data_IF_971527283558
#
_entry.id   IF_971527283558
#
_cell.length_a   1.000
_cell.length_b   1.000
_cell.length_c   1.000
_cell.angle_alpha   90.00
_cell.angle_beta   90.00
_cell.angle_gamma   90.00
#
_symmetry.space_group_name_H-M   'P 1'
#
loop_
_entity.id
_entity.type
_entity.pdbx_description
1 polymer ?
#
# COMPACT_ATOMS: atom_id res chain seq x y z
N UNK A 1 20.54 31.37 -12.02
CA UNK A 1 20.83 30.52 -11.32
C UNK A 1 19.00 29.91 -11.90
N UNK A 2 18.65 28.98 -12.89
CA UNK A 2 17.65 28.36 -13.47
C UNK A 2 16.58 27.92 -12.55
N UNK A 3 15.31 27.84 -12.31
CA UNK A 3 14.42 27.09 -10.91
C UNK A 3 14.21 25.62 -11.66
N UNK A 4 14.88 24.90 -12.50
CA UNK A 4 15.07 23.95 -12.88
C UNK A 4 16.03 23.35 -12.36
N UNK A 5 17.79 24.16 -12.51
CA UNK A 5 18.49 23.46 -11.92
C UNK A 5 18.44 23.54 -10.47
N UNK A 6 17.87 23.95 -9.80
CA UNK A 6 17.46 24.21 -8.47
C UNK A 6 16.32 23.09 -7.89
N UNK A 7 15.62 22.65 -8.75
CA UNK A 7 14.41 21.22 -8.30
C UNK A 7 15.35 19.98 -8.47
N UNK A 8 16.37 20.37 -9.86
CA UNK A 8 17.40 19.17 -10.00
C UNK A 8 18.57 18.77 -9.09
N UNK A 9 18.79 19.93 -8.57
CA UNK A 9 19.62 19.70 -7.45
C UNK A 9 19.12 19.13 -6.04
N UNK A 10 18.13 19.54 -5.97
CA UNK A 10 17.06 19.25 -4.61
C UNK A 10 16.88 17.89 -4.75
N UNK A 11 16.47 17.35 -5.80
CA UNK A 11 15.82 15.82 -6.27
C UNK A 11 17.14 15.29 -5.83
N UNK A 12 18.21 15.23 -6.58
CA UNK A 12 19.52 15.35 -6.08
C UNK A 12 20.41 14.79 -5.11
N UNK A 13 19.69 15.82 -4.49
CA UNK A 13 20.31 15.66 -2.60
C UNK A 13 19.28 15.04 -1.64
N UNK A 14 18.17 15.24 -2.07
CA UNK A 14 16.56 14.16 -1.56
C UNK A 14 17.42 12.45 -2.19
N UNK A 15 17.62 12.32 -3.38
CA UNK A 15 17.68 10.90 -3.84
C UNK A 15 19.16 10.36 -2.88
N UNK A 16 20.12 10.88 -2.75
CA UNK A 16 21.35 10.74 -2.15
C UNK A 16 21.13 10.88 -0.10
N UNK A 17 20.16 11.46 0.02
CA UNK A 17 19.95 10.95 1.53
C UNK A 17 19.43 10.35 2.47
N UNK A 18 18.48 9.11 1.59
CA UNK A 18 17.37 8.54 2.00
C UNK A 18 17.32 7.24 1.27
N UNK A 19 18.79 7.04 1.24
CA UNK A 19 19.28 5.65 0.74
C UNK A 19 19.94 4.56 1.83
N UNK A 20 19.11 5.26 2.97
CA UNK A 20 19.63 4.31 4.31
C UNK A 20 18.37 3.65 4.86
N UNK A 21 17.10 3.98 4.28
CA UNK A 21 16.06 2.88 4.69
C UNK A 21 16.57 1.63 4.07
N UNK A 22 16.67 0.62 5.39
CA UNK A 22 17.01 -0.91 5.41
C UNK A 22 16.54 -1.14 4.19
N UNK A 23 17.42 -1.23 3.30
CA UNK A 23 17.86 -2.09 2.03
C UNK A 23 17.53 -3.64 2.07
N UNK A 24 16.40 -4.12 1.40
CA UNK A 24 15.78 -5.52 1.58
C UNK A 24 17.08 -6.11 1.49
N UNK A 25 17.75 -6.85 2.48
CA UNK A 25 18.45 -7.99 2.24
C UNK A 25 18.73 -8.84 0.89
N UNK A 26 19.17 -8.57 0.04
CA UNK A 26 19.10 -9.91 -0.92
C UNK A 26 19.13 -11.32 -0.57
N UNK A 27 18.54 -11.86 -0.16
CA UNK A 27 18.12 -13.22 0.70
C UNK A 27 17.55 -14.36 -0.12
N UNK A 28 18.50 -15.41 0.23
CA UNK A 28 17.31 -16.86 -0.48
C UNK A 28 16.22 -16.72 0.13
N UNK A 29 15.14 -16.45 -1.19
CA UNK A 29 13.63 -17.12 -1.39
C UNK A 29 13.19 -17.69 -0.13
N UNK A 30 12.63 -17.45 0.55
CA UNK A 30 11.47 -17.88 1.38
C UNK A 30 11.53 -19.55 1.69
N UNK A 31 11.32 -20.21 2.36
CA UNK A 31 11.62 -21.62 2.17
C UNK A 31 9.97 -22.08 1.48
N UNK A 32 8.86 -21.12 1.94
CA UNK A 32 7.33 -21.58 1.17
C UNK A 32 7.16 -21.55 -0.62
N UNK A 33 8.20 -20.28 -0.85
CA UNK A 33 8.59 -20.21 -2.14
C UNK A 33 9.77 -20.98 -2.94
N UNK A 34 9.83 -22.46 -2.09
CA UNK A 34 11.07 -23.11 -2.84
C UNK A 34 10.28 -24.22 -3.92
N UNK A 35 9.27 -24.17 -4.02
CA UNK A 35 8.31 -25.05 -5.31
C UNK A 35 7.65 -24.51 -5.89
N UNK A 36 7.38 -23.02 -5.96
CA UNK A 36 6.64 -22.08 -6.82
C UNK A 36 7.62 -21.32 -7.46
N UNK A 37 7.85 -21.56 -9.04
CA UNK A 37 8.79 -21.10 -9.83
C UNK A 37 8.18 -19.08 -9.84
N UNK A 38 6.53 -19.48 -10.59
CA UNK A 38 6.03 -18.10 -10.47
C UNK A 38 6.26 -17.01 -9.56
N UNK A 39 6.07 -17.41 -8.09
CA UNK A 39 6.06 -16.97 -7.19
C UNK A 39 8.29 -16.13 -6.55
N UNK A 40 8.85 -17.49 -6.75
CA UNK A 40 10.14 -16.80 -7.04
C UNK A 40 10.62 -15.57 -8.15
N UNK A 41 10.08 -16.40 -9.12
CA UNK A 41 10.01 -14.65 -9.83
C UNK A 41 9.32 -13.62 -9.65
N UNK A 42 8.32 -13.46 -9.02
CA UNK A 42 7.86 -12.15 -8.52
C UNK A 42 8.40 -11.26 -7.51
N UNK A 43 8.79 -12.82 -6.60
CA UNK A 43 9.38 -11.94 -5.52
C UNK A 43 11.21 -11.08 -5.60
N UNK A 44 11.48 -12.08 -6.66
CA UNK A 44 13.03 -11.66 -7.24
C UNK A 44 12.97 -10.42 -7.95
N UNK A 45 11.43 -10.02 -8.79
CA UNK A 45 11.27 -8.74 -9.75
C UNK A 45 10.86 -8.05 -8.88
N UNK A 46 9.93 -7.77 -7.91
CA UNK A 46 9.85 -6.98 -6.60
C UNK A 46 11.31 -6.88 -6.03
N UNK A 47 11.94 -7.52 -5.51
CA UNK A 47 13.45 -6.80 -5.38
C UNK A 47 14.32 -5.80 -6.50
N UNK A 48 13.91 -6.38 -7.62
CA UNK A 48 15.21 -5.90 -8.31
C UNK A 48 14.23 -4.40 -9.02
N UNK A 49 12.71 -4.44 -8.72
CA UNK A 49 12.23 -3.31 -9.39
C UNK A 49 12.77 -2.22 -7.81
N UNK A 50 12.36 -2.47 -6.72
CA UNK A 50 12.54 -1.60 -5.80
C UNK A 50 14.16 -1.05 -5.72
N UNK A 51 15.01 -2.17 -5.98
CA UNK A 51 16.29 -1.54 -5.65
C UNK A 51 16.70 -0.25 -7.31
N UNK A 52 16.31 -1.12 -8.17
CA UNK A 52 16.95 -0.28 -9.69
C UNK A 52 15.78 0.82 -9.99
N UNK A 53 14.38 0.92 -9.59
CA UNK A 53 13.44 1.07 -10.64
C UNK A 53 13.08 0.37 -11.39
N UNK A 54 11.96 1.04 -11.97
CA UNK A 54 10.97 0.14 -13.01
C UNK A 54 12.11 0.54 -14.55
N UNK A 55 12.63 1.27 -14.67
CA UNK A 55 13.45 1.88 -16.00
C UNK A 55 14.65 0.81 -16.06
N UNK A 56 15.77 0.70 -15.21
CA UNK A 56 16.59 0.44 -15.28
C UNK A 56 17.02 -1.25 -14.69
N UNK A 57 15.54 -1.82 -14.21
CA UNK A 57 15.85 -3.17 -14.33
C UNK A 57 15.31 -3.78 -15.57
N UNK A 58 16.13 -4.75 -15.81
CA UNK A 58 16.33 -5.91 -16.37
C UNK A 58 15.80 -7.29 -15.76
N UNK A 59 15.28 -8.28 -17.57
CA UNK A 59 15.01 -9.18 -17.05
C UNK A 59 16.36 -9.98 -16.94
N UNK A 60 17.48 -9.93 -17.03
CA UNK A 60 18.85 -10.26 -16.67
C UNK A 60 18.75 -10.73 -15.15
N UNK A 61 18.64 -9.36 -14.95
CA UNK A 61 18.78 -9.42 -13.76
C UNK A 61 17.98 -9.92 -12.58
N UNK A 62 17.18 -10.27 -12.99
CA UNK A 62 15.60 -10.82 -12.50
C UNK A 62 16.02 -12.12 -12.49
N UNK A 63 16.11 -12.42 -13.33
CA UNK A 63 16.73 -13.98 -13.75
C UNK A 63 17.57 -15.14 -12.98
N UNK A 64 18.44 -14.18 -12.87
CA UNK A 64 19.69 -14.07 -11.66
C UNK A 64 19.28 -14.63 -10.67
N UNK A 65 18.18 -13.42 -9.89
CA UNK A 65 18.29 -13.26 -8.11
C UNK A 65 16.96 -14.13 -8.12
N UNK A 66 16.08 -14.62 -9.49
CA UNK A 66 15.22 -15.62 -9.45
C UNK A 66 15.33 -17.48 -9.34
N UNK A 67 17.07 -17.53 -9.63
CA UNK A 67 17.61 -18.89 -9.74
C UNK A 67 16.62 -19.27 -11.12
N UNK A 68 16.33 -18.69 -12.24
CA UNK A 68 15.47 -18.52 -13.59
C UNK A 68 16.22 -18.36 -14.83
N UNK A 69 16.04 -18.88 -15.62
CA UNK A 69 15.90 -18.85 -17.07
C UNK A 69 15.71 -17.69 -17.49
N UNK A 70 15.50 -16.89 -18.23
CA UNK A 70 14.91 -15.99 -19.68
C UNK A 70 13.35 -16.38 -20.12
N UNK A 71 14.35 -17.54 -20.76
CA UNK A 71 12.73 -18.10 -21.58
C UNK A 71 11.41 -18.98 -20.05
N UNK A 72 12.04 -19.24 -19.15
CA UNK A 72 11.20 -19.57 -17.99
C UNK A 72 10.05 -18.24 -17.50
N UNK A 73 11.05 -16.81 -17.56
CA UNK A 73 10.57 -15.66 -17.11
C UNK A 73 9.07 -15.43 -18.51
N UNK A 74 9.62 -15.53 -19.34
CA UNK A 74 8.38 -15.30 -20.51
C UNK A 74 7.83 -16.16 -21.15
N UNK A 75 7.61 -17.65 -20.14
CA UNK A 75 6.57 -18.71 -20.29
C UNK A 75 5.37 -18.07 -19.11
N UNK A 76 5.92 -17.32 -18.01
CA UNK A 76 5.33 -17.05 -17.28
C UNK A 76 4.55 -15.30 -17.06
N UNK A 77 5.35 -14.71 -17.95
CA UNK A 77 4.68 -12.92 -18.11
C UNK A 77 5.93 -12.79 -19.12
N UNK A 78 4.83 -12.06 -20.07
CA UNK A 78 4.88 -11.92 -21.81
C UNK A 78 6.10 -11.05 -21.79
N UNK A 79 6.38 -10.02 -20.58
CA UNK A 79 7.42 -8.89 -21.03
C UNK A 79 7.44 -8.11 -19.22
N UNK A 80 8.55 -7.64 -19.08
CA UNK A 80 8.43 -6.59 -18.12
C UNK A 80 7.46 -5.45 -17.37
N UNK A 81 6.62 -5.11 -18.44
CA UNK A 81 5.73 -4.39 -17.75
C UNK A 81 4.60 -5.17 -17.51
N UNK A 82 3.77 -6.49 -17.94
CA UNK A 82 3.21 -8.27 -17.42
C UNK A 82 3.95 -8.58 -16.51
N UNK A 83 5.36 -8.28 -15.85
CA UNK A 83 5.89 -8.67 -14.84
C UNK A 83 5.81 -7.52 -13.55
N UNK A 84 5.50 -6.56 -13.90
CA UNK A 84 5.93 -5.44 -12.75
C UNK A 84 4.68 -5.27 -12.43
N UNK A 85 3.27 -5.38 -13.39
CA UNK A 85 1.56 -5.62 -12.90
C UNK A 85 1.43 -6.86 -12.00
N UNK A 86 2.24 -7.94 -12.31
CA UNK A 86 2.34 -8.86 -10.95
C UNK A 86 2.89 -8.93 -10.13
N UNK A 87 3.75 -8.08 -10.08
CA UNK A 87 4.34 -7.63 -8.65
C UNK A 87 3.71 -7.04 -8.01
N UNK A 88 3.17 -5.62 -8.43
CA UNK A 88 2.11 -4.63 -8.05
C UNK A 88 0.60 -5.38 -7.42
N UNK A 89 0.25 -6.23 -7.96
CA UNK A 89 -1.06 -6.78 -7.71
C UNK A 89 -0.59 -7.87 -6.56
N UNK A 90 0.41 -8.60 -6.41
CA UNK A 90 1.59 -9.38 -5.15
C UNK A 90 0.61 -8.53 -3.96
N UNK A 91 1.62 -7.26 -4.40
CA UNK A 91 2.00 -6.20 -2.91
C UNK A 91 0.56 -5.90 -2.60
N UNK A 92 0.04 -5.82 -3.47
CA UNK A 92 -1.50 -5.39 -2.82
C UNK A 92 -2.36 -5.90 -2.22
N UNK A 93 -2.72 -7.35 -2.61
CA UNK A 93 -2.86 -9.01 -2.51
C UNK A 93 -2.58 -9.27 -0.86
N UNK A 94 -1.03 -8.79 -0.53
CA UNK A 94 -0.78 -8.99 0.62
C UNK A 94 -1.62 -7.57 1.60
N UNK A 95 -1.60 -6.52 1.26
CA UNK A 95 -2.26 -5.62 2.02
C UNK A 95 -3.49 -6.17 2.45
N UNK A 96 -4.26 -6.51 1.48
CA UNK A 96 -5.83 -6.85 1.76
C UNK A 96 -6.48 -8.14 2.81
N UNK A 97 -5.05 -8.71 3.28
CA UNK A 97 -5.16 -9.71 4.03
C UNK A 97 -5.79 -9.47 5.46
N UNK A 98 -6.34 -9.35 5.66
CA UNK A 98 -6.64 -8.80 7.49
C UNK A 98 -7.14 -10.01 8.31
N UNK A 99 -6.64 -11.60 8.03
CA UNK A 99 -7.07 -12.65 8.06
C UNK A 99 -6.65 -12.50 9.35
N UNK A 100 -7.22 -12.94 10.95
CA UNK A 100 -6.68 -12.83 12.09
C UNK A 100 -6.35 -11.69 12.62
N UNK A 101 -6.24 -10.33 12.00
CA UNK A 101 -6.35 -8.88 12.21
C UNK A 101 -7.94 -8.96 13.15
N UNK A 102 -7.98 -8.80 14.98
CA UNK A 102 -8.64 -8.52 15.49
C UNK A 102 -8.29 -6.42 15.99
N UNK A 103 -9.29 -5.51 15.95
CA UNK A 103 -9.18 -4.53 16.45
C UNK A 103 -9.44 -4.63 18.17
N UNK A 104 -8.38 -3.68 18.69
CA UNK A 104 -8.25 -3.78 19.85
C UNK A 104 -8.99 -2.91 20.65
N UNK A 105 -9.10 -2.70 21.73
CA UNK A 105 -10.35 -2.01 23.20
C UNK A 105 -11.15 -1.97 22.68
N UNK A 106 -11.87 -1.25 24.08
CA UNK A 106 -13.21 -1.52 24.65
C UNK A 106 -14.55 -0.62 23.30
N UNK A 107 -14.17 -0.25 22.94
CA UNK A 107 -15.59 1.45 22.17
C UNK A 107 -14.99 1.36 20.85
N UNK A 108 -16.20 1.64 20.10
CA UNK A 108 -15.97 1.48 18.79
C UNK A 108 -14.88 2.39 18.26
N UNK A 109 -14.89 3.04 18.93
CA UNK A 109 -13.43 4.49 18.52
C UNK A 109 -12.16 3.82 18.84
N UNK A 110 -12.15 2.76 19.78
CA UNK A 110 -10.73 2.19 20.14
C UNK A 110 -10.62 1.24 19.16
N UNK A 111 -11.48 0.62 18.59
CA UNK A 111 -11.52 -0.39 17.44
C UNK A 111 -11.05 0.43 16.48
N UNK A 112 -11.80 1.16 15.81
CA UNK A 112 -11.29 2.06 14.65
C UNK A 112 -10.22 2.47 14.43
N UNK A 113 -9.38 3.27 16.00
CA UNK A 113 -8.49 3.72 15.97
C UNK A 113 -7.24 2.68 15.58
N UNK A 114 -7.40 1.42 16.36
CA UNK A 114 -6.53 0.36 15.94
C UNK A 114 -6.33 -0.24 14.59
N UNK A 115 -7.96 -0.15 14.25
CA UNK A 115 -7.55 -0.17 12.59
C UNK A 115 -7.21 0.31 11.86
N UNK A 116 -7.06 2.17 11.96
CA UNK A 116 -6.83 2.81 11.15
C UNK A 116 -5.23 2.87 11.27
N UNK A 117 -4.11 2.31 12.33
CA UNK A 117 -3.15 2.62 12.22
C UNK A 117 -2.44 1.32 12.14
N UNK A 118 -3.17 0.02 12.24
CA UNK A 118 -2.82 -0.88 11.06
C UNK A 118 -2.51 -0.86 9.91
N UNK A 119 -3.80 -0.21 9.12
CA UNK A 119 -4.02 -0.18 8.01
C UNK A 119 -2.56 1.13 7.53
N UNK A 120 -2.34 1.92 8.49
CA UNK A 120 -1.00 2.86 7.67
C UNK A 120 0.27 2.32 7.98
N UNK A 121 0.24 1.49 8.94
CA UNK A 121 1.81 0.93 9.26
C UNK A 121 2.18 -0.31 8.12
N UNK A 122 0.93 -1.02 7.65
CA UNK A 122 1.48 -2.21 6.58
C UNK A 122 1.57 -1.32 4.96
N UNK A 123 0.06 -0.52 4.97
CA UNK A 123 0.61 0.37 3.74
C UNK A 123 1.90 0.87 3.66
N UNK A 124 2.33 1.57 4.39
CA UNK A 124 3.74 2.11 4.63
C UNK A 124 4.94 0.80 4.68
N UNK A 125 5.43 0.27 5.06
CA UNK A 125 5.92 -1.07 5.54
C UNK A 125 5.94 -1.68 4.00
N UNK A 126 4.99 -2.29 3.32
CA UNK A 126 5.26 -2.88 2.53
C UNK A 126 4.93 -2.57 1.23
N UNK A 127 4.27 -1.29 1.24
CA UNK A 127 4.23 -0.75 -0.62
C UNK A 127 4.64 0.34 -1.59
N UNK A 128 5.57 1.28 0.03
CA UNK A 128 5.75 2.57 -0.25
C UNK A 128 6.51 2.85 -1.13
N UNK A 129 7.59 1.75 -1.40
CA UNK A 129 8.37 1.33 -2.58
C UNK A 129 7.77 1.35 -3.70
N UNK A 130 7.07 0.48 -3.79
CA UNK A 130 6.01 -0.13 -4.72
C UNK A 130 5.22 1.25 -5.75
N UNK A 131 4.67 1.57 -4.66
CA UNK A 131 3.63 2.94 -4.89
C UNK A 131 4.99 4.19 -5.45
N UNK A 132 6.00 4.60 -4.96
CA UNK A 132 6.86 5.59 -5.23
C UNK A 132 7.67 4.98 -6.99
N UNK A 133 7.69 3.54 -7.11
CA UNK A 133 7.99 2.86 -9.05
C UNK A 133 7.10 3.35 -9.83
N UNK A 134 5.73 3.35 -8.82
CA UNK A 134 4.18 3.17 -9.94
C UNK A 134 4.07 4.86 -10.38
N UNK A 135 4.11 5.82 -9.10
CA UNK A 135 4.29 6.92 -9.48
C UNK A 135 5.13 7.18 -10.45
N UNK A 136 6.53 7.35 -10.49
CA UNK A 136 7.91 7.80 -11.03
C UNK A 136 7.31 6.83 -12.92
N UNK A 137 6.74 5.92 -13.33
CA UNK A 137 6.23 5.57 -14.26
C UNK A 137 4.97 6.04 -14.97
N UNK A 138 4.23 6.82 -13.84
CA UNK A 138 2.31 7.34 -14.02
C UNK A 138 2.49 8.06 -15.32
N UNK A 139 3.64 8.91 -15.79
CA UNK A 139 3.64 9.61 -17.33
C UNK A 139 3.76 8.86 -18.34
N UNK A 140 4.56 7.38 -18.45
CA UNK A 140 4.83 6.71 -19.31
C UNK A 140 4.12 5.72 -19.08
N UNK A 141 3.42 5.27 -18.20
CA UNK A 141 2.40 4.14 -17.64
C UNK A 141 1.05 4.70 -17.53
N UNK A 142 0.06 5.40 -17.78
CA UNK A 142 -1.15 6.06 -17.49
C UNK A 142 -2.13 4.98 -17.13
N UNK A 143 -2.05 4.21 -18.32
CA UNK A 143 -3.39 3.07 -17.72
C UNK A 143 -2.76 2.48 -16.69
N UNK A 144 -1.23 1.77 -16.95
CA UNK A 144 -1.82 0.52 -15.79
C UNK A 144 -1.32 1.49 -14.15
N UNK A 145 -0.74 2.46 -14.14
CA UNK A 145 -0.73 3.62 -12.83
C UNK A 145 -2.34 3.55 -12.38
N UNK A 146 -3.06 3.83 -13.25
CA UNK A 146 -4.42 4.49 -12.58
C UNK A 146 -5.02 2.82 -12.60
N UNK A 147 -4.95 1.68 -13.06
CA UNK A 147 -5.40 0.12 -13.26
C UNK A 147 -4.69 -0.18 -11.39
N UNK A 148 -3.19 -0.18 -11.37
CA UNK A 148 -2.92 -0.09 -10.11
C UNK A 148 -3.39 0.82 -9.29
N UNK A 149 -3.50 1.75 -8.98
CA UNK A 149 -4.54 2.77 -7.63
C UNK A 149 -6.06 2.30 -8.32
N UNK A 150 -6.51 2.18 -8.85
CA UNK A 150 -8.06 1.71 -8.94
C UNK A 150 -8.27 0.21 -8.22
N UNK A 151 -7.39 -0.91 -8.78
CA UNK A 151 -7.51 -2.39 -7.87
C UNK A 151 -7.16 -2.10 -6.50
N UNK A 152 -5.86 -1.19 -6.35
CA UNK A 152 -5.38 -1.28 -5.02
C UNK A 152 -6.84 -1.00 -3.96
N UNK A 153 -7.18 0.49 -4.57
CA UNK A 153 -8.20 1.20 -3.45
C UNK A 153 -9.81 0.60 -3.32
N UNK A 154 -9.79 -0.18 -4.42
CA UNK A 154 -11.15 -1.60 -4.17
C UNK A 154 -10.86 -2.48 -3.36
N UNK A 155 -9.70 -3.11 -3.27
CA UNK A 155 -9.41 -4.24 -2.71
C UNK A 155 -9.09 -3.69 -1.07
N UNK A 156 -8.73 -2.89 -0.87
CA UNK A 156 -8.37 -2.35 0.54
C UNK A 156 -9.60 -1.61 1.12
N UNK A 157 -11.25 -1.52 0.22
CA UNK A 157 -11.92 -0.74 0.90
C UNK A 157 -12.81 -1.97 0.84
N UNK A 158 -12.68 -3.19 -0.15
CA UNK A 158 -13.33 -4.27 0.50
C UNK A 158 -12.95 -4.91 1.54
N UNK A 159 -11.93 -5.40 2.29
CA UNK A 159 -11.10 -5.77 3.17
C UNK A 159 -11.23 -5.04 4.73
N UNK A 160 -11.43 -3.44 4.12
CA UNK A 160 -11.93 -3.02 5.42
C UNK A 160 -13.28 -2.43 5.92
N UNK A 161 -14.13 -2.65 4.42
CA UNK A 161 -15.24 -2.32 5.03
C UNK A 161 -15.55 -4.41 5.98
N UNK A 162 -15.18 -5.36 5.73
CA UNK A 162 -15.81 -6.35 6.68
C UNK A 162 -15.33 -5.88 7.89
N UNK A 163 -14.02 -5.46 8.02
CA UNK A 163 -13.49 -4.91 9.77
C UNK A 163 -14.29 -4.19 10.26
N UNK A 164 -14.91 -3.05 9.50
CA UNK A 164 -15.92 -1.72 9.78
C UNK A 164 -17.17 -2.51 10.12
N UNK A 165 -17.79 -3.08 9.41
CA UNK A 165 -18.96 -3.92 9.76
C UNK A 165 -18.95 -4.56 10.96
N UNK A 166 -17.64 -5.62 11.21
CA UNK A 166 -17.66 -6.27 12.75
C UNK A 166 -17.59 -5.21 13.80
N UNK A 167 -16.66 -4.39 13.95
CA UNK A 167 -16.09 -3.43 14.59
C UNK A 167 -17.31 -2.65 14.77
N UNK A 168 -18.19 -2.65 14.17
CA UNK A 168 -19.70 -1.48 14.61
C UNK A 168 -20.75 -2.12 14.76
N UNK A 169 -20.79 -3.36 14.50
CA UNK A 169 -21.86 -4.30 14.91
C UNK A 169 -22.93 -4.07 16.04
N UNK A 170 -22.53 -3.51 16.62
CA UNK A 170 -23.28 -2.94 18.20
C UNK A 170 -23.68 -1.82 17.73
N UNK A 171 -23.69 -1.05 16.50
CA UNK A 171 -24.02 0.57 16.66
C UNK A 171 -25.06 0.69 15.61
N UNK A 172 -25.29 -0.98 14.90
CA UNK A 172 -26.09 -0.81 13.63
C UNK A 172 -27.25 -1.35 14.06
N UNK A 173 -28.43 -0.49 14.48
CA UNK A 173 -29.91 -1.01 15.10
C UNK A 173 -30.70 -1.17 13.91
N UNK A 174 -30.16 -2.01 12.94
CA UNK A 174 -30.98 -2.20 11.84
C UNK A 174 -30.21 -2.19 10.38
N UNK A 175 -30.66 -2.33 9.02
CA UNK A 175 -29.48 -2.42 8.06
C UNK A 175 -29.28 -1.38 7.47
N UNK A 176 -29.92 0.13 7.87
CA UNK A 176 -29.36 1.01 7.27
C UNK A 176 -28.56 2.01 7.56
N UNK A 177 -27.47 1.62 8.40
CA UNK A 177 -26.14 2.53 9.07
C UNK A 177 -25.13 2.88 7.82
N UNK A 178 -24.25 3.55 8.24
CA UNK A 178 -22.94 3.85 7.25
C UNK A 178 -22.54 2.73 6.96
N UNK A 179 -22.23 1.40 8.04
CA UNK A 179 -21.38 0.84 7.31
C UNK A 179 -22.37 -0.94 7.16
N UNK A 180 -23.81 -0.51 6.59
CA UNK A 180 -24.19 -2.00 5.85
C UNK A 180 -24.46 -1.54 4.59
N UNK A 181 -24.55 -2.43 3.67
CA UNK A 181 -25.12 -2.72 2.29
C UNK A 181 -24.09 -1.89 1.26
N UNK A 182 -25.01 -1.25 0.14
CA UNK A 182 -23.90 -0.59 -0.65
C UNK A 182 -22.94 0.84 -0.28
N UNK A 183 -23.53 1.17 1.18
CA UNK A 183 -22.44 2.30 1.96
C UNK A 183 -21.49 1.69 2.30
N UNK A 184 -21.75 0.41 2.58
CA UNK A 184 -20.15 0.14 3.59
C UNK A 184 -18.90 0.82 2.90
N UNK A 185 -18.60 0.17 1.55
CA UNK A 185 -17.68 0.51 0.44
C UNK A 185 -17.35 1.82 0.66
N UNK A 186 -18.28 2.64 0.17
CA UNK A 186 -18.21 3.85 0.66
C UNK A 186 -17.73 4.37 1.36
N UNK A 187 -17.88 4.29 3.07
CA UNK A 187 -17.45 4.37 3.72
C UNK A 187 -15.96 4.19 4.42
N UNK A 188 -15.55 3.26 3.75
CA UNK A 188 -14.35 2.60 3.90
C UNK A 188 -13.74 3.24 2.77
N UNK A 189 -14.08 3.49 1.82
CA UNK A 189 -13.20 4.60 1.32
C UNK A 189 -12.86 6.31 2.17
N UNK A 190 -14.00 6.50 2.38
CA UNK A 190 -13.81 7.57 3.34
C UNK A 190 -13.20 7.77 4.34
N UNK A 191 -13.26 6.29 5.39
CA UNK A 191 -11.79 6.04 6.41
C UNK A 191 -10.83 6.35 5.85
N UNK A 192 -10.40 5.52 4.68
CA UNK A 192 -9.26 5.25 4.15
C UNK A 192 -8.16 6.73 3.57
N UNK A 193 -9.28 7.88 3.11
CA UNK A 193 -8.84 8.97 2.63
C UNK A 193 -8.49 9.67 3.99
N UNK A 194 -9.56 9.70 4.83
CA UNK A 194 -9.06 10.39 6.17
C UNK A 194 -7.38 10.19 6.71
N UNK A 195 -7.40 8.69 6.83
CA UNK A 195 -6.14 8.53 7.85
C UNK A 195 -5.15 7.89 6.71
N UNK A 196 -5.47 7.15 5.62
CA UNK A 196 -3.85 6.69 4.59
C UNK A 196 -3.70 7.36 4.17
N UNK A 197 -4.16 8.09 3.42
CA UNK A 197 -3.95 9.27 2.24
C UNK A 197 -2.96 10.26 2.96
N UNK A 198 -3.15 10.93 4.08
CA UNK A 198 -2.18 11.94 4.57
C UNK A 198 -1.18 11.74 4.77
N UNK A 199 -1.09 10.40 5.79
CA UNK A 199 0.15 9.85 5.80
C UNK A 199 1.04 9.15 4.75
N UNK A 200 0.31 8.60 4.10
CA UNK A 200 0.88 8.20 3.01
C UNK A 200 1.71 8.96 2.21
N UNK A 201 1.21 10.74 1.56
CA UNK A 201 2.01 11.87 1.22
C UNK A 201 2.98 12.38 1.76
N UNK A 202 3.04 12.30 3.57
CA UNK A 202 4.20 12.49 4.62
C UNK A 202 5.12 11.44 3.99
N UNK A 203 5.20 10.67 3.83
CA UNK A 203 5.70 9.49 3.89
C UNK A 203 6.54 9.30 2.15
N UNK A 204 6.24 9.75 0.96
CA UNK A 204 6.28 9.72 0.01
C UNK A 204 6.49 11.00 -0.52
N UNK A 205 6.84 12.11 0.54
CA UNK A 205 7.63 13.56 0.23
C UNK A 205 8.99 13.32 1.01
N UNK A 206 9.19 12.40 1.69
CA UNK A 206 10.28 11.46 2.35
C UNK A 206 10.68 11.85 4.10
N UNK A 207 9.73 12.06 4.54
CA UNK A 207 9.25 11.79 6.23
C UNK A 207 9.81 10.82 6.78
N UNK A 208 10.42 10.73 7.68
CA UNK A 208 11.36 9.54 8.33
C UNK A 208 9.92 8.62 8.63
N UNK A 209 10.33 7.36 8.63
CA UNK A 209 9.14 6.67 9.54
C UNK A 209 9.31 6.53 11.08
N UNK A 210 10.07 7.20 11.88
CA UNK A 210 9.98 7.20 12.98
C UNK A 210 9.37 8.41 13.79
N UNK A 211 8.90 9.40 12.72
CA UNK A 211 8.50 10.27 13.22
C UNK A 211 6.89 10.54 12.75
N UNK A 212 6.90 9.50 11.59
CA UNK A 212 5.19 9.44 11.20
C UNK A 212 4.61 8.60 12.34
N UNK A 213 5.72 7.38 12.69
CA UNK A 213 4.92 6.62 14.05
C UNK A 213 4.84 7.39 15.32
N UNK A 214 5.67 8.06 15.78
CA UNK A 214 5.18 8.77 16.79
C UNK A 214 4.18 9.85 16.84
N UNK A 215 3.36 10.17 16.01
CA UNK A 215 2.59 10.92 15.48
C UNK A 215 1.05 10.08 15.56
N UNK A 216 1.42 8.85 14.76
CA UNK A 216 0.30 8.07 14.10
C UNK A 216 -0.95 8.02 14.94
N UNK A 217 -0.39 7.28 16.90
CA UNK A 217 -1.68 7.26 17.36
C UNK A 217 -2.85 8.69 17.64
N UNK A 218 -2.02 9.29 18.05
CA UNK A 218 -2.70 10.69 18.18
C UNK A 218 -3.53 11.61 16.92
N UNK A 219 -2.75 11.16 15.82
CA UNK A 219 -3.32 11.46 14.36
C UNK A 219 -4.45 10.55 13.86
N UNK A 220 -4.83 9.39 14.15
CA UNK A 220 -5.59 8.44 14.08
C UNK A 220 -6.72 8.77 14.65
N UNK A 221 -6.64 8.83 16.51
CA UNK A 221 -7.55 8.71 16.74
C UNK A 221 -8.34 10.42 16.83
N UNK A 222 -7.68 11.55 16.33
CA UNK A 222 -8.13 12.65 15.93
C UNK A 222 -9.45 11.97 14.90
N UNK A 223 -8.88 12.06 13.93
CA UNK A 223 -9.73 11.11 12.47
C UNK A 223 -10.72 10.35 12.60
N UNK A 224 -10.70 9.16 13.52
CA UNK A 224 -11.71 8.33 13.73
C UNK A 224 -12.97 9.35 14.56
N UNK A 225 -12.64 10.34 15.50
CA UNK A 225 -13.49 11.07 16.16
C UNK A 225 -14.01 12.03 15.59
N UNK A 226 -13.60 12.44 14.56
CA UNK A 226 -14.29 13.30 13.06
C UNK A 226 -15.22 12.42 12.24
N UNK A 227 -14.75 11.30 11.87
CA UNK A 227 -15.14 10.37 11.24
C UNK A 227 -16.48 9.97 12.10
N UNK A 228 -16.59 9.20 13.09
CA UNK A 228 -17.34 8.67 13.77
C UNK A 228 -18.78 9.78 13.85
N UNK A 229 -18.15 11.08 14.44
CA UNK A 229 -19.06 12.29 14.13
C UNK A 229 -20.09 12.32 13.33
N UNK A 230 -19.11 12.01 11.92
CA UNK A 230 -19.84 12.77 10.50
C UNK A 230 -20.85 11.69 10.49
N UNK A 231 -20.50 9.89 10.60
CA UNK A 231 -21.28 9.23 10.40
C UNK A 231 -22.69 9.02 11.18
N UNK A 232 -22.79 9.85 12.31
CA UNK A 232 -23.93 10.19 12.94
C UNK A 232 -24.41 11.30 12.47
N UNK A 233 -24.56 12.14 12.23
CA UNK A 233 -24.83 13.51 11.62
C UNK A 233 -25.65 13.45 10.30
N UNK A 234 -24.92 12.62 9.28
CA UNK A 234 -25.46 12.95 8.02
C UNK A 234 -26.23 11.46 7.21
N UNK A 235 -26.07 10.63 8.08
CA UNK A 235 -26.30 9.02 7.60
C UNK A 235 -27.38 8.49 8.69
N UNK A 236 -28.51 9.59 8.80
CA UNK A 236 -29.82 9.38 9.72
C UNK A 236 -30.69 10.04 9.18
N UNK A 237 -30.57 10.53 8.15
CA UNK A 237 -31.47 10.95 7.17
C UNK A 237 -31.73 10.34 6.07
#
# INVERSE_FOLDING_TARGET
>A
MDARSIVNAGVKLMVSKHNELKRPRLGRPPKDLAGDVKARILYAAQLVFLKRGYQSASLDEIAETAPASKPTIYAHFPGKEALFEAVVARVLGGLTNFEGFEPKGRTVQDKLASLGIEVVERFIEETLGITRATIAEADRFPALSRHVHEAGRDQAAAAISHVLNDATHTLSRGSRGPFSGKRSLATAQIFMDLILLPMLMRALMGEGMKELRSELPAFVRERVSFFLAACEADWGR
#
